data_IF_067777996596
#
_entry.id   IF_067777996596
#
_cell.length_a   1.000
_cell.length_b   1.000
_cell.length_c   1.000
_cell.angle_alpha   90.00
_cell.angle_beta   90.00
_cell.angle_gamma   90.00
#
_symmetry.space_group_name_H-M   'P 1'
#
loop_
_entity.id
_entity.type
_entity.pdbx_description
1 polymer ?
#
# COMPACT_ATOMS: atom_id res chain seq x y z
N UNK A 1 53.20 30.80 -40.27
CA UNK A 1 52.32 31.10 -39.11
C UNK A 1 51.35 31.01 -38.68
N UNK A 2 50.22 30.65 -39.12
CA UNK A 2 48.76 30.61 -38.83
C UNK A 2 47.99 29.15 -39.09
N UNK A 3 48.11 28.74 -37.58
CA UNK A 3 46.98 27.25 -37.21
C UNK A 3 46.66 27.50 -35.84
N UNK A 4 47.12 28.11 -34.99
CA UNK A 4 46.28 27.79 -33.36
C UNK A 4 45.16 28.44 -33.15
N UNK A 5 44.72 29.28 -34.12
CA UNK A 5 43.11 30.31 -33.34
C UNK A 5 42.16 28.98 -33.03
N UNK A 6 42.11 28.31 -34.52
CA UNK A 6 40.38 27.86 -34.78
C UNK A 6 40.75 26.17 -34.09
N UNK A 7 41.57 25.79 -33.76
CA UNK A 7 41.16 24.20 -32.54
C UNK A 7 40.63 24.90 -31.20
N UNK A 8 41.06 25.87 -30.47
CA UNK A 8 40.25 26.51 -29.37
C UNK A 8 38.77 26.71 -29.33
N UNK A 9 38.37 27.53 -30.37
CA UNK A 9 37.33 28.09 -30.43
C UNK A 9 35.68 26.34 -30.29
N UNK A 10 36.52 25.53 -31.42
CA UNK A 10 35.69 23.98 -31.51
C UNK A 10 35.88 23.58 -30.15
N UNK A 11 36.91 23.53 -29.43
CA UNK A 11 36.88 22.48 -28.29
C UNK A 11 35.69 23.52 -26.96
N UNK A 12 35.97 25.06 -27.05
CA UNK A 12 35.31 25.34 -26.19
C UNK A 12 33.89 25.27 -26.42
N UNK A 13 33.48 25.25 -28.19
CA UNK A 13 31.80 25.03 -28.31
C UNK A 13 31.49 23.74 -28.11
N UNK A 14 32.20 22.55 -28.04
CA UNK A 14 31.58 20.97 -28.21
C UNK A 14 31.68 21.27 -26.48
N UNK A 15 32.38 21.98 -25.84
CA UNK A 15 32.25 21.55 -23.94
C UNK A 15 31.10 22.47 -23.35
N UNK A 16 30.76 23.50 -24.02
CA UNK A 16 29.66 23.93 -23.81
C UNK A 16 28.16 23.08 -24.24
N UNK A 17 28.11 22.68 -25.48
CA UNK A 17 26.96 21.74 -25.99
C UNK A 17 26.81 20.78 -24.97
N UNK A 18 28.38 20.21 -24.62
CA UNK A 18 28.02 18.62 -23.95
C UNK A 18 28.01 19.22 -22.26
N UNK A 19 27.97 20.21 -21.78
CA UNK A 19 27.72 20.68 -20.62
C UNK A 19 25.67 21.14 -20.69
N UNK A 20 25.35 21.72 -21.47
CA UNK A 20 24.06 21.75 -21.72
C UNK A 20 23.20 20.58 -22.01
N UNK A 21 23.98 19.61 -22.81
CA UNK A 21 23.10 18.06 -22.57
C UNK A 21 22.93 17.34 -21.67
N UNK A 22 23.93 17.60 -20.76
CA UNK A 22 24.22 16.81 -19.14
C UNK A 22 23.27 17.59 -18.14
N UNK A 23 22.65 19.22 -18.48
CA UNK A 23 22.02 19.08 -17.61
C UNK A 23 20.56 19.33 -18.02
N UNK A 24 20.82 19.42 -19.57
CA UNK A 24 19.05 18.71 -20.01
C UNK A 24 18.47 17.80 -19.57
N UNK A 25 19.76 16.46 -19.46
CA UNK A 25 19.56 14.98 -19.44
C UNK A 25 18.90 15.24 -18.35
N UNK A 26 20.05 15.37 -17.40
CA UNK A 26 19.78 15.63 -15.44
C UNK A 26 18.50 16.30 -15.04
N UNK A 27 18.17 17.26 -15.75
CA UNK A 27 16.96 17.79 -15.40
C UNK A 27 15.56 16.95 -16.01
N UNK A 28 15.91 16.23 -16.68
CA UNK A 28 14.67 15.48 -17.67
C UNK A 28 14.68 13.99 -16.95
N UNK A 29 15.42 13.74 -16.74
CA UNK A 29 16.01 12.41 -15.27
C UNK A 29 15.13 12.47 -14.31
N UNK A 30 15.44 13.78 -13.65
CA UNK A 30 14.77 14.51 -12.25
C UNK A 30 13.29 14.43 -12.06
N UNK A 31 12.44 14.90 -13.63
CA UNK A 31 11.16 14.21 -13.55
C UNK A 31 10.60 13.47 -13.99
N UNK A 32 11.17 12.57 -14.44
CA UNK A 32 10.71 10.89 -14.37
C UNK A 32 10.45 10.00 -13.57
N UNK A 33 10.62 10.42 -12.29
CA UNK A 33 10.16 9.62 -11.06
C UNK A 33 9.55 10.00 -9.77
N UNK A 34 8.71 11.23 -9.77
CA UNK A 34 7.87 12.08 -8.69
C UNK A 34 6.44 11.36 -9.12
N UNK A 35 6.06 10.79 -9.05
CA UNK A 35 4.09 10.16 -8.90
C UNK A 35 3.86 11.33 -8.43
N UNK A 36 2.33 12.21 -9.01
CA UNK A 36 2.02 13.39 -8.76
C UNK A 36 1.09 13.04 -7.73
N UNK A 37 1.05 12.20 -7.30
CA UNK A 37 0.23 11.78 -6.16
C UNK A 37 1.13 10.54 -5.32
N UNK A 38 1.63 11.04 -4.16
CA UNK A 38 2.45 10.21 -3.28
C UNK A 38 1.26 9.10 -1.64
N UNK A 39 1.69 8.66 -1.58
CA UNK A 39 0.95 7.66 -0.52
C UNK A 39 1.95 7.58 0.73
N UNK A 40 1.31 8.30 1.87
CA UNK A 40 2.08 8.29 2.73
C UNK A 40 2.16 7.57 3.67
N UNK A 41 3.38 7.27 4.49
CA UNK A 41 3.41 5.78 5.42
C UNK A 41 2.04 5.98 6.57
N UNK A 42 1.52 5.30 6.89
CA UNK A 42 0.33 5.37 7.89
C UNK A 42 0.39 4.28 9.25
N UNK A 43 -0.07 4.33 10.22
CA UNK A 43 -0.23 3.13 10.64
C UNK A 43 -0.98 3.37 11.94
N UNK A 44 -2.15 1.70 12.43
CA UNK A 44 -3.04 1.86 13.78
C UNK A 44 -2.60 0.90 14.32
N UNK A 45 -2.94 1.22 15.65
CA UNK A 45 -1.99 -0.15 16.60
C UNK A 45 -3.74 0.20 17.92
N UNK A 46 -3.87 -0.73 18.03
CA UNK A 46 -4.69 -1.08 19.38
C UNK A 46 -4.75 -2.06 20.16
N UNK A 47 -4.60 -1.89 21.23
CA UNK A 47 -5.05 -3.28 22.41
C UNK A 47 -6.08 -3.54 22.68
N UNK A 48 -6.48 -4.87 22.05
CA UNK A 48 -7.52 -6.00 22.30
C UNK A 48 -7.46 -6.98 23.13
N UNK A 49 -8.10 -7.87 24.00
CA UNK A 49 -7.88 -8.64 24.63
C UNK A 49 -6.54 -8.64 25.97
N UNK A 50 -6.00 -7.32 25.88
CA UNK A 50 -4.53 -7.40 26.63
C UNK A 50 -3.38 -7.64 25.52
N UNK A 51 -3.81 -7.93 24.56
CA UNK A 51 -2.49 -7.74 23.45
C UNK A 51 -2.34 -6.73 22.76
N UNK A 52 -1.03 -6.54 21.85
CA UNK A 52 -1.14 -5.25 21.10
C UNK A 52 -1.43 -6.13 19.52
N UNK A 53 -1.86 -5.10 18.81
CA UNK A 53 -1.67 -5.50 17.39
C UNK A 53 -1.35 -4.15 16.70
N UNK A 54 -1.03 -4.31 15.40
CA UNK A 54 -0.42 -3.25 14.70
C UNK A 54 -0.47 -3.28 13.05
N UNK A 55 -0.65 -2.21 12.50
CA UNK A 55 -0.63 -2.21 11.16
C UNK A 55 -0.13 -1.39 10.68
N UNK A 56 0.96 -1.34 9.72
CA UNK A 56 1.58 -0.64 8.61
C UNK A 56 1.37 -0.24 7.10
N UNK A 57 1.08 0.54 7.00
CA UNK A 57 0.28 0.76 5.63
C UNK A 57 0.93 1.65 4.77
N UNK A 58 0.86 1.97 3.58
CA UNK A 58 0.72 3.24 2.82
C UNK A 58 -0.44 3.79 2.57
N UNK A 59 -0.95 5.11 2.70
CA UNK A 59 -2.36 5.64 2.36
C UNK A 59 -2.44 6.29 1.62
N UNK A 60 -3.10 5.40 0.11
CA UNK A 60 -3.14 6.04 -0.86
C UNK A 60 -4.64 7.44 -1.12
N UNK A 61 -4.51 8.36 -1.85
CA UNK A 61 -5.54 9.50 -1.75
C UNK A 61 -6.80 9.53 -3.20
N UNK A 62 -7.78 9.44 -3.16
CA UNK A 62 -9.00 9.45 -4.37
C UNK A 62 -7.97 10.23 -5.43
N UNK A 63 -7.82 11.64 -5.09
CA UNK A 63 -7.71 12.84 -6.02
C UNK A 63 -8.70 12.71 -6.92
N UNK A 64 -9.76 12.74 -6.41
CA UNK A 64 -10.93 12.72 -7.79
C UNK A 64 -10.92 11.75 -8.43
N UNK A 65 -10.46 10.67 -8.12
CA UNK A 65 -10.17 9.54 -9.35
C UNK A 65 -11.52 7.94 -8.83
N UNK A 66 -11.91 7.63 -9.83
CA UNK A 66 -12.67 6.04 -9.19
C UNK A 66 -11.62 5.32 -8.21
N UNK A 67 -12.11 4.76 -7.31
CA UNK A 67 -10.95 4.20 -6.68
C UNK A 67 -11.45 2.54 -6.78
N UNK A 68 -12.89 2.40 -6.55
CA UNK A 68 -13.18 0.51 -6.42
C UNK A 68 -13.66 0.73 -7.94
N UNK A 69 -13.02 -0.56 -8.66
CA UNK A 69 -12.96 -0.81 -10.01
C UNK A 69 -12.80 -0.25 -11.32
N UNK A 70 -11.64 1.00 -10.50
CA UNK A 70 -10.89 2.25 -11.40
C UNK A 70 -9.15 1.58 -10.66
N UNK A 71 -9.17 2.42 -9.88
CA UNK A 71 -7.28 2.12 -9.13
C UNK A 71 -7.27 0.97 -8.29
N UNK A 72 -8.50 0.38 -7.83
CA UNK A 72 -8.36 -0.90 -7.18
C UNK A 72 -9.57 -2.36 -8.56
N UNK A 73 -9.11 -2.47 -9.30
CA UNK A 73 -9.80 -3.31 -9.96
C UNK A 73 -10.58 -4.28 -9.49
N UNK A 74 -11.91 -4.35 -9.50
CA UNK A 74 -12.50 -5.69 -9.08
C UNK A 74 -11.66 -7.40 -9.67
N UNK A 75 -11.81 -8.36 -8.75
CA UNK A 75 -11.24 -9.62 -9.20
C UNK A 75 -9.32 -9.54 -9.11
N UNK A 76 -9.35 -8.53 -9.18
CA UNK A 76 -7.58 -8.61 -8.60
C UNK A 76 -6.90 -8.12 -7.57
N UNK A 77 -6.03 -9.13 -7.16
CA UNK A 77 -5.26 -8.98 -5.63
C UNK A 77 -4.63 -7.54 -5.57
N UNK A 78 -4.71 -7.18 -3.94
CA UNK A 78 -4.46 -5.63 -4.04
C UNK A 78 -3.61 -5.69 -2.57
N UNK A 79 -2.16 -5.34 -2.63
CA UNK A 79 -1.95 -4.77 -1.35
C UNK A 79 -2.25 -4.26 -0.79
N UNK A 80 -3.38 -3.87 -0.27
CA UNK A 80 -4.15 -3.13 0.52
C UNK A 80 -3.78 -1.53 1.20
N UNK A 81 -3.03 -1.36 0.14
CA UNK A 81 -2.66 0.35 0.38
C UNK A 81 -1.75 0.74 -0.76
N UNK A 82 -0.55 0.97 -0.55
CA UNK A 82 0.54 1.71 -1.58
C UNK A 82 1.59 1.40 -1.77
N UNK A 83 2.81 1.33 -2.51
CA UNK A 83 4.09 0.87 -2.60
C UNK A 83 3.95 -0.25 -1.97
N UNK A 84 4.32 -0.30 -0.51
CA UNK A 84 4.69 -2.04 0.09
C UNK A 84 3.65 -2.64 0.46
N UNK A 85 3.61 -3.78 0.46
CA UNK A 85 2.14 -4.65 1.28
C UNK A 85 2.02 -4.44 2.26
N UNK A 86 0.71 -3.94 2.47
CA UNK A 86 0.08 -3.73 4.08
C UNK A 86 0.91 -4.87 5.55
N UNK A 87 1.11 -4.75 6.11
CA UNK A 87 2.08 -5.50 7.17
C UNK A 87 0.93 -5.65 8.55
N UNK A 88 0.80 -6.21 8.88
CA UNK A 88 0.12 -6.95 10.63
C UNK A 88 0.99 -7.63 11.19
N UNK A 89 1.61 -6.83 12.44
CA UNK A 89 1.91 -7.43 13.77
C UNK A 89 0.85 -7.83 14.76
N UNK A 90 0.86 -8.91 15.59
CA UNK A 90 0.30 -9.49 16.48
C UNK A 90 1.28 -10.00 17.45
N UNK A 91 0.92 -10.04 18.63
CA UNK A 91 1.74 -10.77 19.85
C UNK A 91 0.84 -11.98 20.03
N UNK A 92 -0.35 -11.96 20.18
CA UNK A 92 -1.48 -12.76 20.33
C UNK A 92 -1.85 -13.53 19.36
N UNK A 93 -2.62 -14.69 18.80
CA UNK A 93 -3.13 -15.49 18.10
C UNK A 93 -4.29 -15.09 17.85
N UNK A 94 -4.89 -15.24 16.75
CA UNK A 94 -6.27 -14.00 16.38
C UNK A 94 -6.77 -15.18 15.26
N UNK A 95 -8.42 -15.62 15.47
CA UNK A 95 -9.11 -16.20 15.26
C UNK A 95 -10.55 -14.91 14.04
N UNK A 96 -10.16 -15.09 12.86
CA UNK A 96 -10.99 -13.98 11.86
C UNK A 96 -11.82 -15.01 10.86
N UNK A 97 -13.03 -14.70 10.71
CA UNK A 97 -13.94 -15.07 10.04
C UNK A 97 -13.56 -16.89 9.89
N UNK A 98 -12.70 -17.80 10.74
CA UNK A 98 -12.68 -19.49 10.62
C UNK A 98 -10.71 -19.65 10.53
N UNK A 99 -9.83 -18.10 10.50
CA UNK A 99 -8.98 -18.55 9.98
C UNK A 99 -8.35 -18.04 11.30
N UNK A 100 -7.33 -19.17 11.84
CA UNK A 100 -6.93 -19.01 12.98
C UNK A 100 -5.63 -18.40 12.46
N UNK A 101 -5.07 -17.21 13.02
CA UNK A 101 -3.89 -16.54 12.33
C UNK A 101 -2.71 -17.00 13.70
N UNK A 102 -1.75 -17.30 13.97
CA UNK A 102 -0.91 -17.30 15.33
C UNK A 102 -0.12 -15.97 15.07
N UNK A 103 -0.09 -16.11 16.34
CA UNK A 103 1.22 -14.11 16.99
C UNK A 103 2.46 -14.47 15.77
N UNK A 104 2.18 -13.45 15.21
CA UNK A 104 3.84 -13.42 14.54
C UNK A 104 3.33 -11.90 13.69
N UNK A 105 4.29 -11.63 12.63
CA UNK A 105 3.83 -10.45 11.02
C UNK A 105 3.77 -11.01 10.17
N UNK A 106 2.96 -10.64 9.35
CA UNK A 106 1.89 -11.04 7.78
C UNK A 106 1.85 -9.83 7.13
N UNK A 107 1.99 -9.99 6.25
CA UNK A 107 1.28 -8.88 4.81
C UNK A 107 -0.17 -9.56 4.42
N UNK A 108 -0.41 -8.19 4.92
CA UNK A 108 -2.52 -8.32 4.50
C UNK A 108 -2.69 -7.71 2.54
N UNK A 109 -3.13 -8.77 2.21
CA UNK A 109 -3.44 -8.60 0.82
C UNK A 109 -5.37 -8.82 0.37
N UNK A 110 -5.88 -7.81 -0.25
CA UNK A 110 -7.20 -8.00 -0.48
C UNK A 110 -7.79 -8.51 -2.11
N UNK A 111 -8.84 -9.23 -2.13
CA UNK A 111 -9.46 -9.75 -3.57
C UNK A 111 -10.43 -9.16 -3.22
N UNK A 112 -10.63 -7.73 -3.96
CA UNK A 112 -11.96 -6.88 -4.01
C UNK A 112 -13.07 -7.49 -5.25
N UNK A 113 -13.81 -7.60 -4.40
CA UNK A 113 -15.17 -7.56 -5.32
C UNK A 113 -16.17 -6.94 -5.22
N UNK A 114 -17.33 -6.71 -6.00
CA UNK A 114 -18.38 -5.84 -5.46
C UNK A 114 -19.15 -5.62 -4.53
N UNK A 115 -19.60 -6.86 -4.47
CA UNK A 115 -20.27 -7.31 -2.87
C UNK A 115 -19.64 -7.65 -2.10
N UNK A 116 -18.53 -8.41 -2.17
CA UNK A 116 -17.58 -9.14 -1.20
C UNK A 116 -16.08 -9.05 -1.73
N UNK A 117 -15.49 -9.13 -0.45
CA UNK A 117 -13.93 -9.21 -0.22
C UNK A 117 -13.64 -10.29 0.24
N UNK A 118 -12.61 -10.70 -0.47
CA UNK A 118 -11.43 -11.49 0.58
C UNK A 118 -10.35 -11.19 1.25
N UNK A 119 -10.05 -11.11 2.30
CA UNK A 119 -8.64 -10.79 3.25
C UNK A 119 -8.22 -12.09 2.99
N UNK A 120 -7.18 -12.06 2.31
CA UNK A 120 -5.62 -12.99 1.98
C UNK A 120 -4.31 -12.18 3.01
N UNK A 121 -4.07 -13.39 4.14
CA UNK A 121 -3.14 -13.44 5.28
C UNK A 121 -1.43 -14.16 4.24
N UNK A 122 -0.40 -13.35 4.21
CA UNK A 122 0.34 -14.21 3.62
C UNK A 122 1.54 -14.03 4.43
N UNK A 123 2.44 -15.21 4.03
CA UNK A 123 3.65 -15.36 5.25
C UNK A 123 4.91 -14.37 5.09
N UNK A 124 4.88 -14.03 3.87
CA UNK A 124 5.73 -13.12 3.77
C UNK A 124 5.56 -11.49 4.04
N UNK A 125 6.37 -10.62 4.48
CA UNK A 125 6.48 -9.34 4.45
C UNK A 125 7.56 -8.57 3.90
N UNK A 126 7.33 -6.87 3.97
CA UNK A 126 8.25 -6.25 3.05
C UNK A 126 7.95 -6.43 1.40
N UNK A 127 7.40 -6.74 1.21
CA UNK A 127 7.45 -7.19 -0.87
C UNK A 127 6.68 -6.28 -1.10
N UNK A 128 7.36 -5.64 -2.65
CA UNK A 128 6.65 -4.34 -3.11
C UNK A 128 5.43 -4.81 -3.73
N UNK A 129 3.93 -3.83 -3.96
CA UNK A 129 2.75 -3.95 -4.33
C UNK A 129 2.72 -4.82 -5.22
N UNK A 130 3.68 -5.28 -6.24
CA UNK A 130 3.75 -5.88 -7.48
C UNK A 130 4.33 -7.30 -7.51
N UNK A 131 4.55 -7.47 -6.25
CA UNK A 131 5.44 -8.86 -5.14
C UNK A 131 4.38 -9.85 -4.61
N UNK A 132 3.26 -10.14 -5.53
CA UNK A 132 2.80 -10.92 -4.50
C UNK A 132 2.54 -12.38 -4.83
N UNK A 133 2.51 -13.18 -4.27
CA UNK A 133 2.97 -14.46 -4.27
C UNK A 133 2.37 -15.45 -3.54
N UNK A 134 1.40 -16.17 -4.06
CA UNK A 134 0.07 -16.88 -3.28
C UNK A 134 0.61 -18.09 -2.84
N UNK A 135 1.53 -18.46 -2.99
CA UNK A 135 2.74 -19.86 -2.79
C UNK A 135 2.77 -20.12 -0.69
N UNK A 136 2.70 -18.61 -0.80
CA UNK A 136 2.73 -17.48 0.64
C UNK A 136 1.28 -17.44 1.18
N UNK A 137 0.26 -17.90 0.69
CA UNK A 137 -0.72 -17.17 1.84
C UNK A 137 -0.83 -18.30 2.74
N UNK A 138 -1.04 -17.68 3.87
CA UNK A 138 -1.66 -18.49 5.44
C UNK A 138 -2.27 -18.83 4.83
N UNK A 139 -3.62 -17.98 4.82
CA UNK A 139 -4.82 -18.13 4.43
C UNK A 139 -5.96 -17.07 3.73
N UNK A 140 -6.58 -17.80 3.72
CA UNK A 140 -8.02 -16.40 3.02
C UNK A 140 -9.10 -16.40 3.68
N UNK A 141 -10.02 -15.48 4.14
CA UNK A 141 -11.42 -15.18 4.15
C UNK A 141 -12.10 -14.58 4.12
N UNK A 142 -13.62 -14.74 4.21
CA UNK A 142 -14.15 -13.55 3.80
C UNK A 142 -14.35 -12.18 4.62
N UNK A 143 -14.07 -10.88 3.70
CA UNK A 143 -14.67 -9.38 4.42
C UNK A 143 -16.43 -9.37 4.71
N UNK A 144 -16.91 -8.46 5.45
CA UNK A 144 -18.39 -7.68 4.74
C UNK A 144 -17.92 -6.71 4.21
N UNK A 145 -18.87 -6.13 3.00
CA UNK A 145 -19.08 -4.95 2.60
C UNK A 145 -19.89 -4.18 2.63
N UNK A 146 -19.70 -2.80 2.80
CA UNK A 146 -20.84 -2.02 3.22
C UNK A 146 -20.27 -0.52 2.27
N UNK A 147 -21.64 0.21 1.85
CA UNK A 147 -21.21 1.36 1.42
C UNK A 147 -21.17 2.37 2.36
N UNK A 148 -20.56 3.33 2.98
CA UNK A 148 -20.52 4.81 3.62
C UNK A 148 -21.39 5.92 2.96
N UNK A 149 -22.08 6.72 3.91
CA UNK A 149 -22.58 7.44 3.68
C UNK A 149 -21.99 8.63 3.04
N UNK A 150 -20.80 8.82 3.45
CA UNK A 150 -19.68 10.07 3.49
C UNK A 150 -18.26 9.19 2.96
N UNK A 151 -17.87 9.78 1.57
CA UNK A 151 -16.66 9.23 0.71
C UNK A 151 -14.96 9.54 2.17
N UNK A 152 -14.40 8.41 1.89
CA UNK A 152 -13.42 8.63 2.57
C UNK A 152 -12.28 8.91 1.67
N UNK A 153 -11.54 10.06 1.23
CA UNK A 153 -10.63 10.62 0.73
C UNK A 153 -9.18 9.71 0.13
N UNK A 154 -8.70 10.10 1.61
CA UNK A 154 -7.64 9.18 2.03
C UNK A 154 -8.20 7.36 2.68
N UNK A 155 -7.31 6.47 2.32
CA UNK A 155 -7.33 4.91 2.29
C UNK A 155 -7.26 4.99 3.85
N UNK A 156 -7.81 4.72 4.45
CA UNK A 156 -7.59 4.13 6.09
C UNK A 156 -8.04 2.45 6.46
N UNK A 157 -7.28 2.19 7.32
CA UNK A 157 -7.31 1.28 8.39
C UNK A 157 -8.10 1.30 9.44
N UNK A 158 -8.55 0.81 10.30
CA UNK A 158 -9.11 0.75 11.42
C UNK A 158 -8.88 -0.52 11.64
N UNK A 159 -8.71 -0.38 13.47
CA UNK A 159 -8.65 -1.50 14.47
C UNK A 159 -9.98 -1.03 15.42
N UNK A 160 -11.10 -1.86 15.38
CA UNK A 160 -11.85 -0.92 16.76
C UNK A 160 -11.99 -2.05 17.32
N UNK A 161 -11.85 -1.88 18.94
CA UNK A 161 -12.51 -3.04 20.13
C UNK A 161 -13.98 -3.04 19.59
N UNK A 162 -14.29 -4.54 19.96
CA UNK A 162 -15.81 -4.69 19.97
C UNK A 162 -16.17 -5.56 21.19
N UNK A 163 -15.48 -5.24 22.23
CA UNK A 163 -15.55 -5.12 23.50
C UNK A 163 -14.73 -7.00 24.10
N UNK A 164 -14.03 -6.72 25.24
CA UNK A 164 -12.79 -8.23 25.63
C UNK A 164 -12.15 -8.33 25.30
N UNK A 165 -12.16 -8.99 24.24
CA UNK A 165 -10.95 -9.88 23.46
C UNK A 165 -11.78 -9.94 22.02
N UNK A 166 -12.48 -9.32 21.70
CA UNK A 166 -12.96 -8.81 20.11
C UNK A 166 -12.61 -8.00 19.83
N UNK A 167 -12.24 -7.79 18.18
CA UNK A 167 -12.25 -6.52 17.48
C UNK A 167 -12.64 -6.49 16.18
N UNK A 168 -12.75 -5.53 15.37
CA UNK A 168 -12.66 -5.33 13.81
C UNK A 168 -11.61 -4.66 13.98
N UNK A 169 -11.34 -5.38 12.41
CA UNK A 169 -10.71 -4.84 11.03
C UNK A 169 -11.37 -4.12 10.08
N UNK A 170 -11.23 -3.06 9.95
CA UNK A 170 -11.96 -2.46 8.82
C UNK A 170 -11.07 -1.41 8.33
N UNK A 171 -11.50 -1.27 6.22
CA UNK A 171 -10.68 -1.22 5.67
C UNK A 171 -11.90 0.30 5.00
N UNK A 172 -10.81 1.17 5.12
CA UNK A 172 -12.19 2.47 4.53
C UNK A 172 -11.55 3.50 3.41
N UNK A 173 -11.86 3.26 2.08
CA UNK A 173 -11.82 3.84 1.02
C UNK A 173 -13.06 4.50 -0.01
N UNK A 174 -13.06 5.47 -0.72
CA UNK A 174 -13.82 5.76 -1.09
C UNK A 174 -15.48 5.77 -0.41
N UNK A 175 -16.38 5.06 -1.15
CA UNK A 175 -17.52 4.53 -0.55
C UNK A 175 -17.67 3.65 0.44
N UNK A 176 -16.44 2.76 -0.21
CA UNK A 176 -16.35 1.17 0.40
C UNK A 176 -16.08 1.28 1.82
N UNK A 177 -17.01 0.55 2.69
CA UNK A 177 -15.49 -0.20 3.93
C UNK A 177 -15.53 -1.67 3.72
N UNK A 178 -14.48 -2.17 4.13
CA UNK A 178 -14.60 -3.85 3.74
C UNK A 178 -13.84 -4.37 5.16
N UNK A 179 -14.67 -5.19 6.14
CA UNK A 179 -14.61 -5.53 7.96
C UNK A 179 -14.47 -6.56 7.59
N UNK A 180 -14.06 -7.16 8.88
CA UNK A 180 -13.94 -8.19 9.48
C UNK A 180 -13.97 -8.60 10.90
N UNK A 181 -15.16 -9.22 11.49
CA UNK A 181 -14.26 -9.23 13.12
C UNK A 181 -13.32 -10.36 13.18
N UNK A 182 -12.39 -10.06 14.32
CA UNK A 182 -11.62 -10.96 15.30
C UNK A 182 -11.55 -11.16 16.32
N UNK A 183 -10.96 -12.12 16.83
CA UNK A 183 -11.06 -12.19 18.54
C UNK A 183 -9.60 -12.79 18.67
N UNK A 184 -9.24 -12.19 19.60
CA UNK A 184 -7.62 -12.32 20.42
C UNK A 184 -7.68 -13.93 21.13
N UNK A 185 -7.27 -14.61 20.57
CA UNK A 185 -6.80 -16.25 21.37
C UNK A 185 -6.07 -16.00 22.56
N UNK A 186 -6.29 -16.63 23.56
CA UNK A 186 -5.51 -16.91 24.55
C UNK A 186 -5.49 -18.41 24.74
#
# INVERSE_FOLDING_TARGET
MMRTRNVRFILVGLGVVAALVGVFAWTSYGQFGRSKYTSPPASVAATIGGDPINIEYYAPSMHGRKVMGGLVPFGVVWCTGANWATKITTQANLEMGGLKLPAGSYSIWTLPNQNEWTLIINKQTGQFHLSYDSSQDFGRTRMNVKTLATPVETFKIELRSDGGNKGILALLWETTEASIPFTVMR
#
